data_IF_424466176131
#
_entry.id   IF_424466176131
#
_cell.length_a   1.000
_cell.length_b   1.000
_cell.length_c   1.000
_cell.angle_alpha   90.00
_cell.angle_beta   90.00
_cell.angle_gamma   90.00
#
_symmetry.space_group_name_H-M   'P 1'
#
loop_
_entity.id
_entity.type
_entity.pdbx_description
1 polymer ?
#
# COMPACT_ATOMS: atom_id res chain seq x y z
N UNK A 1 8.73 -1.91 -15.24
CA UNK A 1 7.60 -0.53 -15.83
C UNK A 1 7.09 -0.58 -14.20
N UNK A 2 6.94 0.49 -13.37
CA UNK A 2 6.27 0.59 -12.08
C UNK A 2 4.82 0.68 -11.86
N UNK A 3 4.19 0.17 -11.21
CA UNK A 3 2.52 0.07 -11.06
C UNK A 3 2.44 1.51 -10.11
N UNK A 4 2.88 1.94 -9.68
CA UNK A 4 2.70 3.46 -9.38
C UNK A 4 3.45 4.64 -9.69
N UNK A 5 3.08 5.65 -10.48
CA UNK A 5 4.32 6.89 -10.92
C UNK A 5 4.85 7.46 -9.85
N UNK A 6 3.87 7.45 -8.77
CA UNK A 6 4.59 8.19 -7.35
C UNK A 6 6.09 7.53 -7.05
N UNK A 7 5.90 6.08 -7.15
CA UNK A 7 6.97 5.28 -6.56
C UNK A 7 8.23 5.25 -7.68
N UNK A 8 8.01 5.58 -9.05
CA UNK A 8 8.64 5.91 -9.75
C UNK A 8 9.78 6.73 -9.57
N UNK A 9 8.96 7.83 -9.09
CA UNK A 9 9.41 9.72 -8.99
C UNK A 9 10.63 9.86 -7.81
N UNK A 10 10.06 8.67 -6.51
CA UNK A 10 11.35 8.38 -5.48
C UNK A 10 12.37 8.38 -5.61
N UNK A 11 13.12 9.97 -4.80
CA UNK A 11 14.83 9.83 -5.11
C UNK A 11 15.35 10.62 -6.47
N UNK A 12 14.36 10.45 -7.65
CA UNK A 12 14.37 11.14 -9.19
C UNK A 12 14.56 12.46 -8.97
N UNK A 13 14.34 12.94 -8.09
CA UNK A 13 14.02 14.48 -8.22
C UNK A 13 14.20 15.56 -7.18
N UNK A 14 15.57 15.80 -7.40
CA UNK A 14 15.98 17.10 -6.31
C UNK A 14 14.85 17.83 -5.73
N UNK A 15 14.87 17.61 -4.19
CA UNK A 15 14.04 18.55 -3.59
C UNK A 15 12.77 18.42 -3.83
N UNK A 16 12.11 16.92 -4.38
CA UNK A 16 10.90 16.14 -3.83
C UNK A 16 11.19 15.20 -2.97
N UNK A 17 10.17 14.98 -2.05
CA UNK A 17 10.13 13.91 -1.15
C UNK A 17 8.76 13.58 -1.10
N UNK A 18 8.61 12.05 -1.42
CA UNK A 18 7.52 11.45 -1.94
C UNK A 18 7.61 10.20 -0.14
N UNK A 19 6.48 10.51 0.12
CA UNK A 19 6.54 9.46 1.78
C UNK A 19 5.34 8.69 1.26
N UNK A 20 5.42 6.89 1.88
CA UNK A 20 4.31 6.50 1.79
C UNK A 20 4.29 5.63 3.59
N UNK A 21 3.12 5.92 4.02
CA UNK A 21 2.80 5.60 5.14
C UNK A 21 2.45 4.08 5.34
N UNK A 22 1.82 3.21 4.61
CA UNK A 22 1.66 2.10 4.22
C UNK A 22 2.50 1.26 3.11
N UNK A 23 2.42 -0.24 3.30
CA UNK A 23 2.84 -1.06 1.99
C UNK A 23 1.49 -1.75 2.06
N UNK A 24 0.63 -1.43 2.03
CA UNK A 24 -0.73 -2.46 2.06
C UNK A 24 -1.35 -2.20 0.64
N UNK A 25 -1.41 -3.04 -0.66
CA UNK A 25 -2.35 -2.25 -2.06
C UNK A 25 -3.00 -1.48 -1.60
N UNK A 26 -2.86 -0.24 -2.83
CA UNK A 26 -4.11 0.73 -2.89
C UNK A 26 -4.10 1.50 -1.77
N UNK A 27 -3.47 1.06 -0.13
CA UNK A 27 -3.44 2.36 0.82
C UNK A 27 -2.29 2.47 1.40
N UNK A 28 -1.57 2.99 0.19
CA UNK A 28 -0.15 3.01 0.53
C UNK A 28 -0.10 4.18 1.19
N UNK A 29 -0.73 5.44 1.13
CA UNK A 29 -0.99 6.74 1.69
C UNK A 29 0.20 7.65 1.21
N UNK A 30 0.56 8.34 0.06
CA UNK A 30 1.28 8.80 -0.38
C UNK A 30 1.10 10.50 0.06
N UNK A 31 2.25 10.69 0.48
CA UNK A 31 2.93 12.51 0.85
C UNK A 31 3.59 12.22 -0.10
N UNK A 32 3.45 13.80 -0.85
CA UNK A 32 4.20 14.40 -1.22
C UNK A 32 4.15 15.88 -0.91
N UNK A 33 5.91 16.44 -0.89
CA UNK A 33 6.17 17.30 -1.06
C UNK A 33 7.43 18.00 -1.88
N UNK A 34 7.22 19.65 -2.32
CA UNK A 34 8.11 19.55 -3.21
C UNK A 34 9.27 21.07 -2.09
N UNK A 35 10.55 20.66 -1.63
CA UNK A 35 11.10 21.53 -1.17
C UNK A 35 10.91 21.58 0.93
N UNK A 36 9.91 20.31 1.13
CA UNK A 36 9.37 20.50 2.34
C UNK A 36 8.60 20.99 2.74
N UNK A 37 7.99 21.17 4.02
CA UNK A 37 6.82 22.25 4.72
C UNK A 37 7.13 23.27 5.09
N UNK A 38 6.15 24.08 3.97
CA UNK A 38 6.43 25.72 3.46
C UNK A 38 4.92 26.63 5.02
N UNK A 39 4.44 25.74 5.37
CA UNK A 39 3.54 25.95 6.77
C UNK A 39 4.04 24.76 7.41
N UNK A 40 3.26 25.00 8.51
CA UNK A 40 2.60 24.34 9.64
C UNK A 40 1.58 23.16 9.43
N UNK A 41 0.57 24.04 8.47
CA UNK A 41 -0.20 22.79 8.35
C UNK A 41 0.39 22.29 6.69
N UNK A 42 0.27 21.33 6.42
CA UNK A 42 1.07 20.34 5.42
C UNK A 42 0.11 20.71 4.29
N UNK A 43 0.90 21.53 3.44
CA UNK A 43 0.39 22.00 1.91
C UNK A 43 1.29 21.29 0.87
N UNK A 44 0.12 20.23 0.11
CA UNK A 44 0.28 19.36 -0.99
C UNK A 44 0.77 19.75 -2.05
N UNK A 45 1.21 19.66 -2.94
CA UNK A 45 1.57 20.30 -4.66
C UNK A 45 0.10 20.23 -5.29
N UNK A 46 -0.37 21.65 -5.68
CA UNK A 46 -1.33 20.95 -6.84
C UNK A 46 -0.76 19.88 -8.11
N UNK A 47 -1.87 18.93 -8.36
CA UNK A 47 -1.61 17.99 -9.17
C UNK A 47 -2.50 18.41 -10.27
N UNK A 48 -1.87 18.58 -12.06
CA UNK A 48 -2.31 19.04 -13.07
C UNK A 48 -2.13 18.11 -14.27
N UNK A 49 -3.51 17.34 -14.51
CA UNK A 49 -3.00 16.20 -15.62
C UNK A 49 -4.19 16.61 -16.79
N UNK A 50 -3.28 17.04 -17.88
CA UNK A 50 -3.35 17.41 -19.25
C UNK A 50 -4.48 18.32 -19.10
N UNK A 51 -3.77 19.65 -18.42
CA UNK A 51 -4.07 21.12 -18.11
C UNK A 51 -5.38 21.07 -17.11
N UNK A 52 -6.23 20.07 -16.68
CA UNK A 52 -6.82 19.80 -15.88
C UNK A 52 -6.48 19.53 -14.38
N UNK A 53 -7.07 20.48 -13.27
CA UNK A 53 -6.47 20.54 -11.73
C UNK A 53 -7.09 19.37 -11.65
N UNK A 54 -6.49 18.39 -10.49
CA UNK A 54 -7.06 17.31 -10.14
C UNK A 54 -7.41 17.39 -8.48
N UNK A 55 -8.29 16.65 -7.82
CA UNK A 55 -8.36 16.76 -6.25
C UNK A 55 -7.65 16.92 -5.15
N UNK A 56 -6.20 15.93 -5.64
CA UNK A 56 -5.31 15.64 -5.16
C UNK A 56 -4.15 15.24 -5.32
N UNK A 57 -2.91 14.74 -5.05
CA UNK A 57 -1.83 13.99 -5.54
C UNK A 57 -2.26 12.44 -5.17
N UNK A 58 -2.96 12.14 -4.37
CA UNK A 58 -3.20 10.57 -4.51
C UNK A 58 -4.12 10.35 -6.00
N UNK A 59 -4.42 11.10 -6.61
CA UNK A 59 -4.75 10.72 -8.26
C UNK A 59 -4.24 10.31 -9.35
N UNK A 60 -2.87 10.84 -8.68
CA UNK A 60 -1.64 10.11 -9.75
C UNK A 60 -1.54 8.74 -9.43
N UNK A 61 -1.77 8.09 -8.13
CA UNK A 61 -1.31 7.06 -8.14
C UNK A 61 -2.51 6.01 -9.08
N UNK A 62 -3.53 6.49 -9.11
CA UNK A 62 -4.47 6.09 -10.02
C UNK A 62 -4.35 5.95 -11.74
N UNK A 63 -3.02 6.78 -11.84
CA UNK A 63 -2.91 6.68 -13.31
C UNK A 63 -2.11 5.37 -13.87
N UNK A 64 -2.50 4.92 -14.74
CA UNK A 64 -1.22 4.54 -15.77
C UNK A 64 -0.06 4.94 -15.93
N UNK A 65 0.91 4.36 -15.65
CA UNK A 65 2.06 4.88 -15.71
C UNK A 65 2.42 4.98 -17.51
N UNK A 66 1.76 3.82 -18.03
CA UNK A 66 2.65 3.54 -19.62
C UNK A 66 1.66 5.21 -20.65
N UNK A 67 0.31 5.07 -19.82
CA UNK A 67 -0.06 6.61 -20.07
C UNK A 67 0.66 8.09 -20.49
N UNK A 68 1.15 8.05 -18.84
CA UNK A 68 2.26 9.13 -19.03
C UNK A 68 3.24 9.57 -19.83
N UNK A 69 3.19 10.80 -20.38
CA UNK A 69 4.19 11.10 -21.59
C UNK A 69 5.49 11.51 -20.90
N UNK A 70 5.07 12.94 -19.92
CA UNK A 70 6.24 13.93 -18.91
C UNK A 70 4.94 14.19 -17.63
N UNK A 71 6.46 14.21 -16.67
CA UNK A 71 5.72 14.45 -15.38
C UNK A 71 6.80 16.18 -14.81
N UNK A 72 6.44 17.05 -14.90
CA UNK A 72 7.18 18.03 -14.67
C UNK A 72 7.20 19.13 -13.10
N UNK A 73 7.53 19.22 -12.41
CA UNK A 73 7.92 20.11 -11.54
C UNK A 73 8.01 21.35 -11.49
N UNK A 74 6.50 22.39 -10.69
CA UNK A 74 7.15 23.90 -10.97
C UNK A 74 7.25 23.86 -9.60
N UNK A 75 8.13 24.77 -9.51
CA UNK A 75 8.76 25.64 -8.16
C UNK A 75 8.21 27.39 -8.02
N UNK A 76 8.42 27.89 -7.15
CA UNK A 76 8.61 28.82 -6.99
C UNK A 76 7.74 29.83 -8.01
N UNK A 77 8.36 30.84 -8.88
CA UNK A 77 7.69 31.58 -10.00
C UNK A 77 7.26 31.16 -11.14
N UNK A 78 7.24 29.58 -11.42
CA UNK A 78 7.06 29.04 -12.46
C UNK A 78 5.49 28.49 -11.99
N UNK A 79 5.29 28.53 -10.87
CA UNK A 79 4.14 27.61 -9.85
C UNK A 79 3.24 28.94 -9.67
N UNK A 80 3.52 30.64 -9.38
CA UNK A 80 2.84 31.38 -9.23
C UNK A 80 1.53 31.54 -10.13
N UNK A 81 1.77 31.63 -11.46
CA UNK A 81 0.28 31.46 -12.21
C UNK A 81 -0.64 30.33 -12.17
N UNK A 82 -0.78 29.76 -11.35
CA UNK A 82 -1.66 28.53 -10.29
C UNK A 82 -2.32 28.99 -9.61
N UNK A 83 -1.96 30.17 -9.08
CA UNK A 83 -2.54 31.15 -8.26
C UNK A 83 -1.81 30.12 -7.02
N UNK A 84 -2.83 30.89 -5.85
CA UNK A 84 -2.67 30.50 -3.87
C UNK A 84 -2.64 28.93 -4.00
N UNK A 85 -3.07 27.92 -4.68
CA UNK A 85 -3.33 26.52 -4.73
C UNK A 85 -2.08 25.80 -5.13
N UNK A 86 -1.01 26.82 -5.42
CA UNK A 86 0.46 26.04 -5.90
C UNK A 86 1.21 26.58 -4.94
N UNK A 87 0.91 27.08 -4.02
CA UNK A 87 1.57 27.20 -2.71
C UNK A 87 2.71 26.05 -2.52
N UNK A 88 2.40 25.11 -2.28
CA UNK A 88 3.08 23.72 -2.14
C UNK A 88 3.99 23.60 -3.50
N UNK A 89 3.58 24.32 -4.70
CA UNK A 89 4.35 23.91 -5.75
C UNK A 89 3.38 22.82 -6.75
N UNK A 90 3.38 22.90 -8.06
CA UNK A 90 2.52 22.27 -8.95
C UNK A 90 3.28 20.73 -9.60
N UNK A 91 2.55 19.44 -9.59
CA UNK A 91 2.88 18.67 -10.83
C UNK A 91 2.52 18.39 -11.85
N UNK A 92 2.84 18.57 -13.03
CA UNK A 92 1.86 18.85 -14.14
C UNK A 92 2.41 17.56 -14.90
N UNK A 93 1.32 16.70 -15.26
CA UNK A 93 1.42 15.26 -15.58
C UNK A 93 0.64 15.40 -17.05
N UNK A 94 1.37 15.26 -18.36
CA UNK A 94 1.02 14.87 -19.79
C UNK A 94 0.68 13.63 -19.87
N UNK A 95 -0.43 13.80 -20.51
CA UNK A 95 -0.37 12.28 -20.73
C UNK A 95 0.21 11.88 -22.59
N UNK A 96 0.50 10.94 -22.95
CA UNK A 96 0.80 10.18 -24.10
C UNK A 96 -0.03 10.92 -25.48
N UNK A 97 0.10 11.42 -26.30
CA UNK A 97 -0.84 11.86 -27.38
C UNK A 97 -0.42 11.19 -29.06
N UNK A 98 -1.26 10.72 -29.72
CA UNK A 98 -1.35 10.05 -31.38
C UNK A 98 -0.66 11.47 -31.87
N UNK A 99 -0.08 10.55 -32.51
CA UNK A 99 0.49 11.14 -33.85
C UNK A 99 -0.14 10.55 -35.15
N UNK A 100 -0.17 11.70 -35.76
CA UNK A 100 -0.87 11.07 -37.60
C UNK A 100 -0.13 10.04 -37.86
N UNK A 101 -0.89 8.79 -38.28
CA UNK A 101 -0.10 8.00 -38.97
C UNK A 101 -0.89 6.89 -39.15
N UNK A 102 0.15 5.81 -39.38
CA UNK A 102 -0.74 4.05 -39.54
C UNK A 102 -1.60 3.55 -38.26
N UNK A 103 -2.04 3.05 -38.16
CA UNK A 103 -2.76 2.42 -36.87
C UNK A 103 -1.68 1.75 -36.19
N UNK A 104 -1.21 1.69 -35.04
CA UNK A 104 -0.48 1.19 -34.10
C UNK A 104 -1.44 0.72 -33.01
N UNK A 105 -0.57 -0.48 -32.62
CA UNK A 105 -1.10 -1.37 -31.31
C UNK A 105 0.06 -1.71 -30.12
N UNK A 106 -0.17 -1.57 -29.34
CA UNK A 106 1.31 -1.30 -28.54
C UNK A 106 0.36 -2.15 -27.35
N UNK A 107 1.44 -3.21 -26.86
CA UNK A 107 0.89 -4.12 -25.67
C UNK A 107 2.49 -4.13 -24.56
N UNK A 108 2.18 -4.15 -23.58
CA UNK A 108 3.06 -4.25 -22.44
C UNK A 108 2.44 -4.83 -21.05
N UNK A 109 3.24 -5.79 -20.86
CA UNK A 109 2.88 -6.56 -19.78
C UNK A 109 3.99 -6.59 -18.99
N UNK A 110 3.99 -7.03 -17.11
CA UNK A 110 5.04 -6.73 -16.59
C UNK A 110 4.69 -7.92 -15.55
N UNK A 111 5.34 -8.94 -14.61
CA UNK A 111 5.48 -9.16 -13.30
C UNK A 111 6.76 -8.94 -12.59
N UNK A 112 5.75 -8.43 -11.60
CA UNK A 112 6.56 -8.06 -10.42
C UNK A 112 6.31 -8.61 -9.09
N UNK A 113 7.93 -9.44 -8.75
CA UNK A 113 7.92 -10.15 -7.69
C UNK A 113 8.40 -9.08 -6.15
N UNK A 114 7.64 -8.89 -5.09
CA UNK A 114 7.76 -8.06 -3.93
C UNK A 114 8.64 -9.55 -3.58
N UNK A 115 9.66 -8.67 -2.88
CA UNK A 115 10.41 -9.39 -1.54
C UNK A 115 10.59 -8.96 -0.20
N UNK A 116 9.79 -9.43 0.42
CA UNK A 116 9.93 -8.42 2.12
C UNK A 116 11.38 -8.30 2.67
N UNK A 117 11.64 -7.15 2.94
CA UNK A 117 13.00 -6.09 3.44
C UNK A 117 13.53 -6.71 4.11
N UNK A 118 14.26 -5.84 4.55
CA UNK A 118 15.07 -6.00 5.96
C UNK A 118 13.93 -5.83 6.84
N UNK A 119 14.00 -6.88 7.66
CA UNK A 119 12.98 -7.14 9.17
C UNK A 119 13.69 -6.69 10.31
N UNK A 120 13.28 -6.41 11.26
CA UNK A 120 13.63 -5.88 12.85
C UNK A 120 13.72 -7.56 12.86
N UNK A 121 14.73 -7.87 13.77
CA UNK A 121 15.42 -9.11 14.23
C UNK A 121 14.14 -9.17 15.21
N UNK A 122 14.10 -10.33 15.78
CA UNK A 122 12.98 -10.51 16.63
C UNK A 122 13.73 -11.40 17.87
N UNK A 123 13.50 -11.24 18.92
CA UNK A 123 14.32 -11.98 20.33
C UNK A 123 14.01 -13.40 19.97
N UNK A 124 14.73 -13.86 20.41
CA UNK A 124 14.50 -15.17 20.81
C UNK A 124 13.93 -15.46 21.93
N UNK A 125 13.43 -16.95 22.68
CA UNK A 125 12.63 -17.32 23.31
C UNK A 125 13.34 -17.14 24.72
N UNK A 126 15.08 -17.07 24.31
CA UNK A 126 15.99 -16.72 25.40
C UNK A 126 16.00 -15.32 26.04
N UNK A 127 16.33 -14.74 24.77
CA UNK A 127 16.21 -13.16 25.40
C UNK A 127 15.20 -12.34 25.22
N UNK A 128 13.89 -13.24 24.88
CA UNK A 128 12.88 -12.36 25.71
C UNK A 128 12.90 -12.87 27.18
N UNK A 129 12.82 -14.30 27.37
CA UNK A 129 12.72 -14.71 28.73
C UNK A 129 13.82 -14.26 29.96
N UNK A 130 14.78 -13.84 29.18
CA UNK A 130 15.60 -13.54 30.53
C UNK A 130 15.97 -11.73 30.20
N UNK A 131 15.20 -11.01 29.28
CA UNK A 131 14.64 -9.11 29.08
C UNK A 131 13.59 -9.38 30.27
N UNK A 132 12.63 -10.41 30.08
CA UNK A 132 11.21 -10.43 31.52
C UNK A 132 11.69 -10.69 33.03
N UNK A 133 12.81 -11.11 32.81
CA UNK A 133 13.34 -12.00 34.14
C UNK A 133 13.79 -10.70 34.87
N UNK A 134 14.70 -9.64 34.00
CA UNK A 134 15.80 -8.73 34.47
C UNK A 134 14.96 -7.62 34.71
N UNK A 135 13.85 -7.48 34.09
CA UNK A 135 13.25 -6.28 34.09
C UNK A 135 12.25 -6.26 35.49
N UNK A 136 11.51 -7.71 35.40
CA UNK A 136 10.49 -7.71 36.71
C UNK A 136 11.52 -8.09 38.11
N UNK A 137 12.77 -8.20 38.09
CA UNK A 137 13.12 -8.65 39.50
C UNK A 137 14.05 -7.27 39.86
N UNK A 138 14.29 -6.43 38.91
CA UNK A 138 14.82 -4.94 38.79
C UNK A 138 13.34 -4.10 39.72
N UNK A 139 12.21 -4.31 39.56
CA UNK A 139 11.04 -3.65 39.28
C UNK A 139 10.67 -4.27 41.42
N UNK A 140 11.52 -4.95 41.84
CA UNK A 140 11.64 -5.53 42.64
C UNK A 140 10.27 -7.18 43.17
N UNK A 141 9.95 -7.56 42.06
CA UNK A 141 9.10 -8.85 42.05
C UNK A 141 9.75 -9.93 42.08
N UNK A 142 9.06 -11.06 43.22
CA UNK A 142 9.85 -12.28 43.61
C UNK A 142 9.55 -13.41 42.82
N UNK A 143 10.27 -14.45 43.65
CA UNK A 143 9.90 -15.64 42.76
C UNK A 143 8.38 -15.87 42.74
N UNK A 144 7.63 -15.25 43.35
CA UNK A 144 6.20 -15.47 43.38
C UNK A 144 5.31 -15.09 42.26
N UNK A 145 5.93 -13.97 41.69
CA UNK A 145 5.14 -13.48 40.66
C UNK A 145 5.11 -14.52 39.42
N UNK A 146 3.79 -13.95 39.12
CA UNK A 146 3.78 -15.00 37.63
C UNK A 146 4.15 -14.51 36.64
N UNK A 147 4.68 -13.32 35.79
CA UNK A 147 5.59 -13.44 34.66
C UNK A 147 6.94 -13.93 35.10
N UNK A 148 7.71 -13.98 36.61
CA UNK A 148 9.19 -14.72 36.77
C UNK A 148 9.04 -16.06 36.32
N UNK A 149 7.86 -16.59 37.00
CA UNK A 149 7.45 -17.98 36.82
C UNK A 149 7.19 -18.74 35.40
N UNK A 150 6.71 -18.06 34.55
CA UNK A 150 6.35 -17.97 33.47
C UNK A 150 7.78 -18.08 32.80
N UNK A 151 8.39 -17.35 32.67
CA UNK A 151 9.67 -16.92 31.77
C UNK A 151 11.03 -18.11 32.35
N UNK A 152 10.71 -17.93 33.61
CA UNK A 152 11.52 -19.62 34.09
C UNK A 152 11.14 -20.82 33.40
N UNK A 153 9.68 -20.83 33.61
CA UNK A 153 9.40 -22.20 33.04
C UNK A 153 9.63 -22.49 31.31
N UNK A 154 9.59 -21.17 30.45
CA UNK A 154 9.16 -20.97 29.38
C UNK A 154 11.03 -21.50 28.86
N UNK A 155 11.88 -20.91 29.41
CA UNK A 155 13.61 -21.42 29.55
C UNK A 155 13.66 -22.50 29.67
N UNK A 156 12.90 -23.15 30.43
CA UNK A 156 12.93 -24.62 31.12
C UNK A 156 12.31 -25.53 30.05
N UNK A 157 11.33 -25.47 29.64
CA UNK A 157 10.91 -26.65 28.37
C UNK A 157 10.81 -25.70 26.90
N UNK A 158 11.62 -25.11 26.78
CA UNK A 158 12.47 -24.88 25.31
C UNK A 158 12.25 -26.01 24.51
N UNK A 159 11.22 -25.86 23.76
CA UNK A 159 11.18 -26.53 22.39
C UNK A 159 9.48 -27.61 22.57
N UNK A 160 8.98 -27.71 23.75
CA UNK A 160 7.50 -28.32 24.11
C UNK A 160 6.65 -27.82 24.00
N UNK A 161 5.73 -28.73 23.77
CA UNK A 161 4.37 -28.01 23.51
C UNK A 161 3.90 -28.60 25.08
N UNK A 162 2.94 -27.57 25.64
CA UNK A 162 1.58 -27.73 27.06
C UNK A 162 0.60 -27.70 26.19
N UNK A 163 -0.19 -28.56 26.34
CA UNK A 163 -1.53 -29.19 25.98
C UNK A 163 -2.29 -28.43 27.44
N UNK A 164 -3.55 -27.50 27.65
CA UNK A 164 -4.28 -27.23 28.57
C UNK A 164 -5.71 -27.69 28.27
N UNK A 165 -6.16 -28.65 27.41
CA UNK A 165 -6.96 -28.79 27.15
C UNK A 165 -7.62 -30.21 28.00
N UNK A 166 -8.13 -29.86 28.67
CA UNK A 166 -8.57 -31.28 29.47
C UNK A 166 -8.85 -31.32 31.28
N UNK A 167 -9.01 -30.12 31.33
CA UNK A 167 -9.35 -29.71 33.25
C UNK A 167 -8.10 -29.95 34.18
N UNK A 168 -7.49 -28.74 33.84
CA UNK A 168 -6.21 -29.04 34.69
C UNK A 168 -6.45 -29.00 36.33
N UNK A 169 -5.44 -30.08 37.09
CA UNK A 169 -5.45 -30.30 37.94
C UNK A 169 -4.64 -28.83 38.57
N UNK A 170 -5.14 -28.01 39.49
CA UNK A 170 -4.00 -26.76 40.13
C UNK A 170 -2.82 -26.99 40.36
N UNK A 171 -2.56 -28.48 41.31
CA UNK A 171 -1.56 -28.76 41.34
C UNK A 171 -0.41 -29.68 40.38
N UNK A 172 -1.12 -29.76 39.71
CA UNK A 172 0.05 -30.95 38.96
C UNK A 172 0.28 -29.42 37.06
N UNK A 173 -0.41 -28.43 37.13
CA UNK A 173 -0.59 -27.75 36.28
C UNK A 173 1.11 -26.77 36.61
N UNK A 174 1.73 -26.72 35.49
CA UNK A 174 3.27 -26.27 35.80
C UNK A 174 3.07 -24.70 35.62
N UNK A 175 1.92 -24.57 34.65
CA UNK A 175 1.54 -22.98 34.27
C UNK A 175 0.89 -22.11 35.19
N UNK A 176 1.80 -20.67 35.49
CA UNK A 176 1.74 -20.25 36.59
C UNK A 176 0.14 -19.71 36.60
N UNK A 177 -0.44 -19.70 37.82
CA UNK A 177 -2.10 -19.63 37.99
C UNK A 177 -2.67 -18.15 36.88
N UNK A 178 -2.27 -16.74 36.68
CA UNK A 178 -2.32 -15.76 35.80
C UNK A 178 -2.41 -16.27 34.37
N UNK A 179 -1.74 -17.52 33.94
CA UNK A 179 -1.40 -17.94 32.72
C UNK A 179 -2.58 -18.79 32.18
N UNK A 180 -3.60 -18.86 33.18
CA UNK A 180 -4.36 -20.65 33.29
C UNK A 180 -6.06 -19.66 32.46
N UNK A 181 -6.16 -20.94 31.61
CA UNK A 181 -7.26 -20.66 30.82
C UNK A 181 -6.81 -20.37 29.14
N UNK A 182 -5.27 -20.55 29.10
CA UNK A 182 -5.08 -20.51 27.84
C UNK A 182 -5.14 -22.22 27.10
N UNK A 183 -4.96 -22.01 25.87
CA UNK A 183 -5.13 -23.36 25.56
C UNK A 183 -4.29 -24.20 25.33
N UNK A 184 -3.42 -23.78 24.71
CA UNK A 184 -2.11 -24.32 24.36
C UNK A 184 -1.02 -23.52 25.11
N UNK A 185 0.27 -23.40 24.72
CA UNK A 185 1.66 -23.15 25.31
C UNK A 185 2.46 -23.39 24.14
N UNK A 186 3.27 -22.62 23.62
CA UNK A 186 4.38 -23.22 22.73
C UNK A 186 5.49 -22.79 23.34
N UNK A 187 6.92 -23.46 23.15
CA UNK A 187 8.39 -22.30 24.09
C UNK A 187 9.47 -23.08 23.38
N UNK A 188 8.36 -22.49 21.57
CA UNK A 188 9.31 -22.44 20.30
C UNK A 188 10.44 -21.26 20.00
N UNK A 189 11.08 -20.88 19.70
CA UNK A 189 11.63 -19.79 18.65
C UNK A 189 10.79 -19.23 17.56
N UNK A 190 9.45 -18.58 17.68
CA UNK A 190 8.33 -18.14 16.92
C UNK A 190 9.27 -16.95 15.86
N UNK A 191 9.43 -16.90 15.08
CA UNK A 191 9.71 -15.49 14.34
C UNK A 191 7.93 -15.10 14.01
N UNK A 192 7.74 -14.29 14.49
CA UNK A 192 6.16 -13.40 13.74
C UNK A 192 6.50 -12.40 12.71
N UNK A 193 7.54 -12.17 12.81
CA UNK A 193 7.51 -11.12 11.44
C UNK A 193 7.76 -12.46 10.22
N UNK A 194 8.57 -13.49 9.96
CA UNK A 194 8.10 -14.54 9.04
C UNK A 194 6.84 -15.22 8.50
N UNK A 195 5.99 -15.38 9.88
CA UNK A 195 4.60 -16.23 10.03
C UNK A 195 3.81 -14.92 9.20
N UNK A 196 3.62 -13.39 9.23
CA UNK A 196 3.05 -12.53 9.03
C UNK A 196 3.30 -12.26 7.49
N UNK A 197 4.40 -11.75 7.29
CA UNK A 197 4.92 -11.58 6.10
C UNK A 197 5.49 -12.52 4.78
N UNK A 198 5.52 -12.53 3.91
CA UNK A 198 6.24 -12.83 2.76
C UNK A 198 5.98 -12.33 1.69
N UNK A 199 6.30 -13.34 0.46
CA UNK A 199 6.65 -12.53 -1.01
C UNK A 199 5.50 -12.91 -1.81
N UNK A 200 5.41 -11.41 -2.45
CA UNK A 200 3.93 -11.06 -3.35
C UNK A 200 4.65 -11.23 -4.84
N UNK A 201 3.09 -10.97 -5.58
CA UNK A 201 3.54 -10.81 -6.89
C UNK A 201 2.55 -9.66 -7.48
N UNK A 202 2.86 -8.58 -8.23
CA UNK A 202 2.21 -8.22 -8.57
C UNK A 202 2.68 -8.17 -10.49
N UNK A 203 0.75 -8.06 -10.71
CA UNK A 203 1.08 -8.27 -12.15
C UNK A 203 0.52 -6.77 -13.09
N UNK A 204 1.17 -6.46 -14.15
CA UNK A 204 0.32 -5.32 -15.02
C UNK A 204 0.31 -5.97 -16.32
N UNK A 205 -0.99 -5.44 -16.82
CA UNK A 205 -0.81 -5.59 -18.61
C UNK A 205 -1.67 -4.30 -19.31
N UNK A 206 -1.17 -3.88 -20.13
CA UNK A 206 -1.30 -2.74 -20.86
C UNK A 206 -1.63 -3.04 -22.34
N UNK A 207 -2.68 -2.95 -23.27
CA UNK A 207 -3.12 -2.30 -24.19
C UNK A 207 -3.48 -1.32 -24.51
N UNK A 208 -2.66 -0.51 -25.58
CA UNK A 208 -2.83 0.78 -26.39
C UNK A 208 -3.18 0.50 -28.05
N UNK A 209 -3.78 1.75 -28.93
CA UNK A 209 -4.07 1.50 -30.28
C UNK A 209 -4.09 3.27 -30.57
N UNK A 210 -3.47 3.44 -31.43
CA UNK A 210 -3.25 4.85 -31.30
C UNK A 210 -3.21 4.95 -33.19
N UNK A 211 -3.30 6.17 -33.60
CA UNK A 211 -3.67 6.59 -35.15
C UNK A 211 -4.45 7.45 -35.50
N UNK A 212 -4.42 7.72 -36.91
CA UNK A 212 -5.31 8.65 -37.13
C UNK A 212 -4.65 9.59 -38.72
N UNK A 213 -4.73 10.14 -39.30
CA UNK A 213 -4.89 11.16 -40.48
C UNK A 213 -4.46 12.72 -39.79
N UNK A 214 -4.08 13.50 -40.92
CA UNK A 214 -3.74 15.31 -40.11
C UNK A 214 -5.04 15.92 -40.09
N UNK A 215 -6.35 15.22 -39.78
CA UNK A 215 -7.89 15.93 -39.79
C UNK A 215 -8.24 15.32 -38.53
N UNK A 216 -7.97 13.60 -37.69
CA UNK A 216 -8.35 13.29 -36.85
C UNK A 216 -7.16 12.24 -36.28
N UNK A 217 -6.84 12.54 -35.10
CA UNK A 217 -5.86 12.08 -34.28
C UNK A 217 -6.83 11.11 -32.93
N UNK A 218 -6.18 9.53 -32.45
CA UNK A 218 -7.07 9.37 -31.48
C UNK A 218 -6.11 7.89 -31.04
N UNK A 219 -6.77 8.01 -29.89
CA UNK A 219 -5.87 6.71 -29.03
C UNK A 219 -6.48 6.35 -27.70
N UNK A 220 -6.90 5.15 -27.44
CA UNK A 220 -7.61 4.51 -27.25
C UNK A 220 -6.02 3.80 -26.12
N UNK A 221 -6.55 3.32 -24.69
CA UNK A 221 -6.03 2.81 -23.83
C UNK A 221 -6.25 1.92 -22.61
N UNK A 222 -5.96 0.64 -22.69
CA UNK A 222 -6.97 -0.28 -21.48
C UNK A 222 -5.40 -0.91 -20.42
N UNK A 223 -5.73 -0.64 -19.36
CA UNK A 223 -4.89 -1.20 -18.69
C UNK A 223 -5.33 -1.89 -17.34
N UNK A 224 -5.30 -3.14 -16.62
CA UNK A 224 -4.72 -3.94 -16.12
C UNK A 224 -3.79 -3.97 -14.91
N UNK A 225 -4.28 -3.85 -13.57
CA UNK A 225 -3.15 -4.36 -12.51
C UNK A 225 -4.13 -5.51 -11.30
N UNK A 226 -2.75 -6.09 -11.27
CA UNK A 226 -3.50 -7.18 -10.20
C UNK A 226 -1.91 -6.54 -9.37
N UNK A 227 -2.44 -6.43 -8.03
CA UNK A 227 -1.57 -5.53 -6.86
C UNK A 227 -1.49 -6.81 -5.44
N UNK A 228 -1.21 -7.87 -5.32
CA UNK A 228 -1.01 -8.90 -4.06
C UNK A 228 0.03 -7.85 -2.78
N UNK A 229 -0.45 -7.84 -2.15
CA UNK A 229 -0.05 -7.27 -0.57
C UNK A 229 1.37 -8.70 -0.15
N UNK A 230 2.19 -8.63 0.64
CA UNK A 230 3.29 -9.41 1.42
C UNK A 230 2.51 -9.54 3.08
N UNK A 231 1.73 -8.90 3.01
CA UNK A 231 0.73 -10.07 4.25
C UNK A 231 0.52 -11.38 3.68
N UNK A 232 0.96 -12.52 4.86
CA UNK A 232 0.61 -13.95 4.23
C UNK A 232 -0.95 -14.47 4.22
N UNK A 233 -1.52 -13.81 5.65
CA UNK A 233 -2.77 -14.12 5.78
C UNK A 233 -4.11 -12.78 5.98
N UNK A 234 -5.31 -13.36 5.47
CA UNK A 234 -6.43 -12.37 4.76
C UNK A 234 -5.86 -12.49 3.97
N UNK A 235 -7.43 -11.91 2.82
CA UNK A 235 -7.03 -10.91 1.70
C UNK A 235 -6.74 -9.56 1.72
N UNK A 236 -5.02 -9.51 0.99
CA UNK A 236 -4.92 -8.33 0.88
C UNK A 236 -4.13 -7.97 -0.11
N UNK A 237 -5.32 -7.31 -1.31
CA UNK A 237 -5.19 -6.99 -3.13
C UNK A 237 -5.83 -5.89 -3.32
N UNK A 238 -4.96 -5.20 -4.47
CA UNK A 238 -5.56 -4.49 -4.85
C UNK A 238 -5.59 -4.40 -6.37
N UNK A 239 -6.63 -4.52 -7.52
CA UNK A 239 -6.94 -4.79 -8.97
C UNK A 239 -7.80 -3.34 -9.23
N UNK A 240 -6.93 -2.79 -10.28
CA UNK A 240 -7.30 -1.95 -10.92
C UNK A 240 -7.39 -1.83 -12.67
N UNK A 241 -8.56 -1.18 -12.99
CA UNK A 241 -8.76 -1.36 -14.47
C UNK A 241 -8.59 0.24 -14.86
N UNK A 242 -7.93 0.60 -16.08
CA UNK A 242 -7.90 1.87 -16.34
C UNK A 242 -8.43 1.45 -18.26
N UNK A 243 -9.62 3.00 -18.44
CA UNK A 243 -9.61 3.27 -19.37
C UNK A 243 -9.45 4.55 -19.65
N UNK A 244 -8.77 4.63 -20.86
CA UNK A 244 -8.29 6.45 -21.79
C UNK A 244 -8.35 6.23 -22.98
N UNK A 245 -9.35 7.00 -23.00
CA UNK A 245 -9.64 7.58 -24.77
C UNK A 245 -9.26 9.26 -25.03
N UNK A 246 -8.36 9.25 -25.98
CA UNK A 246 -7.80 10.73 -26.34
C UNK A 246 -8.48 10.58 -28.03
N UNK A 247 -8.97 11.60 -28.10
CA UNK A 247 -9.47 12.00 -29.54
C UNK A 247 -9.09 13.54 -29.80
N UNK A 248 -8.66 14.04 -31.37
CA UNK A 248 -8.55 15.29 -31.71
C UNK A 248 -8.96 15.74 -33.17
N UNK A 249 -9.83 16.07 -33.12
CA UNK A 249 -10.63 16.23 -34.52
C UNK A 249 -10.24 17.98 -35.19
N UNK A 250 -9.82 18.10 -36.28
CA UNK A 250 -10.16 19.48 -36.91
C UNK A 250 -11.11 19.76 -38.04
N UNK A 251 -12.03 19.97 -37.25
CA UNK A 251 -13.55 20.84 -37.63
C UNK A 251 -13.08 21.52 -39.34
N UNK A 252 -12.13 22.10 -39.00
CA UNK A 252 -11.33 23.17 -40.40
C UNK A 252 -9.81 23.69 -39.70
N UNK A 253 -9.66 24.89 -40.80
CA UNK A 253 -8.48 25.65 -40.26
C UNK A 253 -8.01 26.05 -38.75
N UNK A 254 -9.25 26.40 -38.67
CA UNK A 254 -9.38 27.49 -37.10
C UNK A 254 -9.82 26.77 -36.37
N UNK A 255 -10.86 25.24 -36.37
CA UNK A 255 -11.37 25.35 -35.43
C UNK A 255 -11.09 23.75 -35.61
N UNK A 256 -10.70 23.21 -33.92
CA UNK A 256 -9.82 21.71 -33.52
C UNK A 256 -10.87 21.31 -32.08
N UNK A 257 -11.30 19.96 -32.12
CA UNK A 257 -12.25 19.98 -30.69
C UNK A 257 -11.25 18.39 -30.30
N UNK A 258 -10.25 18.72 -29.42
CA UNK A 258 -9.89 17.73 -28.15
C UNK A 258 -10.96 16.94 -27.48
N UNK A 259 -10.75 15.73 -27.32
CA UNK A 259 -11.55 14.82 -26.34
C UNK A 259 -10.88 13.92 -25.54
N UNK A 260 -10.74 14.27 -24.28
CA UNK A 260 -9.79 13.28 -23.27
C UNK A 260 -10.72 12.68 -22.22
N UNK A 261 -10.69 11.25 -22.31
CA UNK A 261 -11.51 10.55 -21.27
C UNK A 261 -11.21 9.89 -20.65
N UNK A 262 -11.31 9.33 -19.05
CA UNK A 262 -10.05 8.14 -18.43
C UNK A 262 -11.01 7.87 -17.48
N UNK A 263 -11.31 6.82 -17.28
CA UNK A 263 -12.46 5.88 -16.38
C UNK A 263 -11.01 4.79 -15.64
N UNK A 264 -10.99 4.83 -14.22
CA UNK A 264 -10.44 4.34 -13.34
C UNK A 264 -11.45 3.32 -12.72
N UNK A 265 -11.34 2.06 -12.51
CA UNK A 265 -11.67 1.27 -11.30
C UNK A 265 -11.08 0.53 -10.46
N UNK A 266 -11.05 0.81 -8.79
CA UNK A 266 -9.53 0.35 -8.40
C UNK A 266 -10.81 -0.68 -7.30
N UNK A 267 -10.78 -1.68 -7.12
CA UNK A 267 -10.99 -2.48 -5.73
C UNK A 267 -9.95 -3.32 -5.26
N UNK A 268 -10.37 -2.44 -4.05
CA UNK A 268 -9.01 -2.89 -2.61
C UNK A 268 -9.82 -4.32 -1.74
N UNK A 269 -9.28 -4.96 -1.28
CA UNK A 269 -9.35 -5.80 -0.09
C UNK A 269 -8.05 -6.20 0.76
N UNK A 270 -8.46 -5.57 1.89
CA UNK A 270 -7.67 -5.54 2.97
C UNK A 270 -8.71 -6.35 4.31
N UNK A 271 -7.90 -7.02 5.07
CA UNK A 271 -8.35 -7.58 6.08
C UNK A 271 -9.12 -6.12 7.24
N UNK A 272 -9.86 -6.41 7.58
CA UNK A 272 -10.81 -5.67 9.29
C UNK A 272 -9.69 -5.29 10.04
N UNK A 273 -9.09 -6.27 10.76
CA UNK A 273 -7.96 -6.19 11.78
C UNK A 273 -6.67 -5.99 11.28
N UNK A 274 -6.15 -5.56 10.31
CA UNK A 274 -5.29 -4.82 9.95
C UNK A 274 -4.21 -3.96 10.81
N UNK A 275 -4.83 -2.98 11.28
CA UNK A 275 -4.77 -1.82 12.53
C UNK A 275 -4.24 -2.76 13.74
N UNK A 276 -4.67 -3.77 13.96
CA UNK A 276 -4.36 -5.05 15.12
C UNK A 276 -3.08 -5.82 14.76
N UNK A 277 -3.10 -6.16 14.01
CA UNK A 277 -1.97 -6.73 13.24
C UNK A 277 -1.03 -5.69 13.36
N UNK A 278 -0.95 -4.76 12.42
CA UNK A 278 0.28 -3.97 12.45
C UNK A 278 0.66 -3.07 13.88
N UNK A 279 -0.62 -2.86 14.62
CA UNK A 279 -0.14 -1.39 15.69
C UNK A 279 0.09 -2.21 17.07
N UNK A 280 -0.86 -3.41 16.88
CA UNK A 280 -0.82 -3.98 18.69
C UNK A 280 0.42 -5.60 18.57
N UNK A 281 1.53 -5.18 18.84
CA UNK A 281 2.18 -6.28 19.66
C UNK A 281 2.51 -7.73 18.46
N UNK A 282 3.14 -7.65 18.17
CA UNK A 282 4.20 -8.36 17.86
C UNK A 282 4.06 -9.35 19.07
N UNK A 283 3.65 -10.70 18.26
CA UNK A 283 3.89 -11.43 19.69
C UNK A 283 4.71 -12.11 20.12
N UNK A 284 4.80 -12.37 21.49
CA UNK A 284 5.92 -12.78 21.99
C UNK A 284 6.36 -14.43 21.38
N UNK A 285 7.73 -14.64 21.35
CA UNK A 285 8.29 -15.60 20.64
C UNK A 285 7.39 -17.45 21.10
N UNK A 286 7.24 -16.97 22.47
CA UNK A 286 6.53 -18.40 22.92
C UNK A 286 4.44 -18.42 22.29
N UNK A 287 4.27 -17.63 21.35
CA UNK A 287 2.36 -17.91 21.07
C UNK A 287 2.87 -18.70 20.03
N UNK A 288 2.11 -19.58 19.85
CA UNK A 288 1.70 -20.58 18.46
C UNK A 288 1.01 -20.16 17.52
N UNK A 289 1.51 -19.57 16.00
CA UNK A 289 0.64 -19.94 14.75
C UNK A 289 -0.95 -20.09 15.12
N UNK A 290 -0.95 -21.77 15.69
CA UNK A 290 -2.00 -22.47 15.76
C UNK A 290 -2.10 -23.28 17.17
N UNK A 291 -3.11 -24.40 17.44
CA UNK A 291 -3.10 -24.70 18.39
C UNK A 291 -2.36 -26.08 17.75
N UNK A 292 -2.35 -27.42 18.83
CA UNK A 292 -1.74 -28.69 18.36
C UNK A 292 -2.56 -28.99 17.75
N UNK A 293 -3.56 -28.89 17.26
CA UNK A 293 -4.63 -29.45 16.32
C UNK A 293 -5.25 -28.60 15.29
N UNK A 294 -4.56 -27.61 15.03
CA UNK A 294 -4.52 -26.85 13.85
C UNK A 294 -5.80 -25.83 13.95
N UNK A 295 -6.30 -25.53 15.09
CA UNK A 295 -7.26 -24.76 15.34
C UNK A 295 -6.78 -22.83 15.25
N UNK A 296 -7.77 -22.23 15.48
CA UNK A 296 -7.51 -20.81 15.87
C UNK A 296 -6.78 -20.76 16.99
N UNK A 297 -5.26 -20.03 17.23
CA UNK A 297 -4.90 -19.71 18.58
C UNK A 297 -5.21 -18.62 18.90
N UNK A 298 -6.05 -18.68 20.38
CA UNK A 298 -6.08 -17.05 20.98
C UNK A 298 -5.41 -16.97 22.57
N UNK A 299 -4.87 -15.84 22.70
CA UNK A 299 -4.99 -16.05 24.14
C UNK A 299 -5.45 -14.72 24.76
N UNK A 300 -6.24 -15.21 26.15
CA UNK A 300 -6.88 -14.15 26.98
C UNK A 300 -7.92 -13.57 26.10
N UNK A 301 -8.60 -14.67 24.93
CA UNK A 301 -9.73 -14.05 24.55
C UNK A 301 -9.56 -13.20 22.93
N UNK A 302 -8.14 -12.98 23.18
CA UNK A 302 -7.50 -12.18 21.44
C UNK A 302 -7.41 -13.40 20.73
N UNK A 303 -7.47 -13.51 19.55
CA UNK A 303 -7.01 -14.53 18.75
C UNK A 303 -4.83 -13.58 18.11
N UNK A 304 -4.40 -14.61 17.84
CA UNK A 304 -3.22 -13.79 17.22
C UNK A 304 -3.05 -13.82 15.91
N UNK A 305 -2.07 -12.44 15.58
CA UNK A 305 -1.99 -11.72 14.29
C UNK A 305 -2.77 -12.19 12.94
N UNK A 306 -2.84 -13.48 13.05
CA UNK A 306 -2.81 -14.02 12.21
C UNK A 306 -4.16 -14.91 11.69
N UNK A 307 -4.32 -15.34 12.62
CA UNK A 307 -5.89 -15.92 12.57
C UNK A 307 -6.36 -14.36 12.90
N UNK A 308 -6.57 -13.61 13.23
CA UNK A 308 -7.17 -12.08 13.61
C UNK A 308 -7.20 -11.85 12.02
N UNK A 309 -6.28 -11.68 10.96
CA UNK A 309 -6.64 -11.72 9.42
C UNK A 309 -7.30 -12.31 8.90
N UNK A 310 -7.33 -13.39 9.27
CA UNK A 310 -7.85 -14.50 8.49
C UNK A 310 -9.48 -14.62 8.90
N UNK A 311 -9.79 -14.72 10.07
CA UNK A 311 -11.55 -14.66 10.68
C UNK A 311 -11.83 -13.60 10.52
N UNK A 312 -10.98 -11.77 10.93
CA UNK A 312 -11.74 -11.06 10.93
C UNK A 312 -12.30 -10.47 9.69
N UNK A 313 -12.63 -11.37 8.85
CA UNK A 313 -13.34 -11.04 7.66
C UNK A 313 -12.82 -9.57 6.72
N UNK A 314 -13.39 -9.12 5.49
CA UNK A 314 -12.75 -7.79 5.00
C UNK A 314 -13.16 -6.73 4.82
N UNK A 315 -12.46 -5.90 4.47
CA UNK A 315 -12.73 -4.49 4.02
C UNK A 315 -12.69 -4.77 2.85
N UNK A 316 -13.97 -4.06 1.93
CA UNK A 316 -13.47 -3.94 0.27
C UNK A 316 -14.02 -2.16 0.09
N UNK A 317 -12.96 -1.72 -0.43
CA UNK A 317 -13.39 -0.86 -1.56
C UNK A 317 -13.24 -0.60 -2.70
N UNK A 318 -14.34 -0.27 -3.34
CA UNK A 318 -14.48 -0.04 -4.33
C UNK A 318 -14.61 1.87 -4.62
N UNK A 319 -13.66 1.87 -5.45
CA UNK A 319 -13.48 3.45 -5.62
C UNK A 319 -13.16 3.79 -7.46
N UNK A 320 -14.09 4.16 -7.96
CA UNK A 320 -14.33 4.80 -9.63
C UNK A 320 -14.01 6.17 -9.79
N UNK A 321 -13.05 6.12 -10.50
CA UNK A 321 -13.28 7.64 -10.80
C UNK A 321 -13.06 7.90 -12.59
N UNK A 322 -13.94 9.21 -12.96
CA UNK A 322 -14.24 9.52 -14.17
C UNK A 322 -14.11 10.91 -14.11
N UNK A 323 -13.04 11.01 -15.83
CA UNK A 323 -12.49 12.45 -16.10
C UNK A 323 -13.22 12.26 -17.64
N UNK A 324 -14.00 13.72 -17.66
CA UNK A 324 -13.83 13.64 -19.29
C UNK A 324 -13.38 15.47 -19.04
N UNK A 325 -13.08 15.59 -20.43
CA UNK A 325 -12.12 17.05 -20.55
C UNK A 325 -12.44 17.15 -22.47
N UNK A 326 -13.13 18.70 -22.18
CA UNK A 326 -13.41 18.82 -23.93
C UNK A 326 -12.31 20.48 -24.05
N UNK A 327 -11.80 20.32 -24.86
CA UNK A 327 -11.18 21.36 -25.43
C UNK A 327 -11.73 22.05 -26.76
N UNK A 328 -12.26 23.02 -27.22
CA UNK A 328 -12.51 23.76 -28.25
C UNK A 328 -11.55 24.91 -28.56
N UNK A 329 -10.41 24.70 -29.43
CA UNK A 329 -9.49 25.65 -30.11
C UNK A 329 -10.27 26.45 -31.00
N UNK A 330 -10.05 27.44 -31.10
CA UNK A 330 -10.86 28.76 -31.93
C UNK A 330 -9.72 29.86 -32.86
N UNK A 331 -8.68 29.45 -34.11
CA UNK A 331 -7.98 30.14 -34.37
C UNK A 331 -8.83 31.36 -34.76
N UNK A 332 -8.58 32.54 -34.10
CA UNK A 332 -9.71 33.71 -34.61
C UNK A 332 -8.55 34.77 -35.62
N UNK A 333 -7.67 34.83 -35.53
CA UNK A 333 -6.43 35.42 -35.96
C UNK A 333 -5.06 34.68 -35.98
N UNK A 334 -4.45 34.82 -37.20
CA UNK A 334 -3.12 34.21 -37.00
C UNK A 334 -2.26 34.63 -36.13
N UNK A 335 -2.19 33.70 -35.13
CA UNK A 335 -1.42 34.35 -33.96
C UNK A 335 -2.05 34.48 -32.68
N UNK A 336 -3.60 34.51 -32.88
CA UNK A 336 -4.55 34.78 -31.63
C UNK A 336 -5.14 33.26 -31.50
N UNK A 337 -5.25 33.05 -30.32
CA UNK A 337 -6.10 31.56 -30.02
C UNK A 337 -6.57 31.30 -28.73
#
# INVERSE_FOLDING_TARGET
TVANPLSAMQGQVPGLRITRSSAAPGEEGWGVSIRGSVSKNKVEPLLIIDGVPASGVSEMAQLNADDIETINFLKDASAAIYGAKAAGGVILVTTKRPDAGKTRVEYSGSVTRKIVGLQPRMMSMDEWTDGVLQARLNDGYGEDDNWVRYARLAKAMKGSWINLHGGNNPDEDPIPGGFRGVADFVFHDMNWTDVLWGNATSTQHNLSVSGGSEKSTYRLSLGYLNDQGTLQWGNNSNERYNVRLFNSFKINNRISLETNMSASRQHQVAPTQIGSILGSSIPQPGLPVSTIDGKPYAWGGIHTPNWSAELGGDNKLVVTTMNVNEILKVNILDGLD
#
